data_IF_517593265952
#
_entry.id   IF_517593265952
#
_cell.length_a   1.000
_cell.length_b   1.000
_cell.length_c   1.000
_cell.angle_alpha   90.00
_cell.angle_beta   90.00
_cell.angle_gamma   90.00
#
_symmetry.space_group_name_H-M   'P 1'
#
loop_
_entity.id
_entity.type
_entity.pdbx_description
1 polymer ?
#
# COMPACT_ATOMS: atom_id res chain seq x y z
N UNK A 1 -20.06 10.06 -8.22
CA UNK A 1 -19.02 9.56 -7.41
C UNK A 1 -17.99 9.95 -7.14
N UNK A 2 -17.18 10.31 -8.60
CA UNK A 2 -15.53 10.41 -8.38
C UNK A 2 -15.66 12.00 -8.43
N UNK A 3 -16.22 12.44 -9.27
CA UNK A 3 -16.68 14.03 -9.13
C UNK A 3 -17.08 14.71 -7.52
N UNK A 4 -18.20 13.96 -6.65
CA UNK A 4 -18.73 13.76 -5.74
C UNK A 4 -17.46 13.70 -4.35
N UNK A 5 -16.56 13.05 -4.64
CA UNK A 5 -15.05 13.09 -4.10
C UNK A 5 -14.02 13.84 -3.83
N UNK A 6 -14.36 14.19 -5.30
CA UNK A 6 -13.37 15.93 -5.17
C UNK A 6 -13.83 16.69 -4.86
N UNK A 7 -15.35 16.91 -5.09
CA UNK A 7 -16.04 18.00 -4.37
C UNK A 7 -15.91 17.94 -3.02
N UNK A 8 -16.51 16.45 -2.04
CA UNK A 8 -15.87 16.72 -0.66
C UNK A 8 -14.70 16.57 -0.39
N UNK A 9 -13.49 16.34 -0.59
CA UNK A 9 -12.17 16.66 -0.71
C UNK A 9 -11.08 17.66 -1.72
N UNK A 10 -11.38 18.52 -1.84
CA UNK A 10 -11.12 19.42 -2.96
C UNK A 10 -9.38 19.59 -2.65
N UNK A 11 -8.62 19.34 -1.70
CA UNK A 11 -7.49 19.02 -1.86
C UNK A 11 -6.80 18.15 -1.92
N UNK A 12 -7.53 17.02 -2.77
CA UNK A 12 -7.11 15.77 -3.59
C UNK A 12 -7.52 16.14 -4.73
N UNK A 13 -7.78 17.26 -5.08
CA UNK A 13 -8.46 17.30 -6.55
C UNK A 13 -7.08 17.94 -7.53
N UNK A 14 -6.07 18.24 -7.05
CA UNK A 14 -4.43 18.24 -7.73
C UNK A 14 -4.36 17.16 -8.19
N UNK A 15 -3.97 15.98 -6.86
CA UNK A 15 -3.65 14.77 -6.72
C UNK A 15 -4.19 13.40 -7.67
N UNK A 16 -5.59 13.84 -8.23
CA UNK A 16 -6.08 12.92 -9.04
C UNK A 16 -5.78 13.25 -10.79
N UNK A 17 -5.02 14.37 -10.73
CA UNK A 17 -4.91 14.67 -12.01
C UNK A 17 -3.35 14.88 -12.50
N UNK A 18 -2.45 15.01 -11.16
CA UNK A 18 -0.72 15.27 -11.39
C UNK A 18 -0.56 13.63 -10.52
N UNK A 19 0.04 12.95 -11.17
CA UNK A 19 1.26 12.14 -10.79
C UNK A 19 2.43 12.24 -10.17
N UNK A 20 2.32 13.15 -8.43
CA UNK A 20 3.02 13.85 -7.70
C UNK A 20 3.62 12.62 -7.50
N UNK A 21 3.74 11.40 -7.19
CA UNK A 21 4.60 10.63 -6.52
C UNK A 21 4.66 9.26 -7.55
N UNK A 22 6.31 9.03 -7.31
CA UNK A 22 6.57 8.43 -8.65
C UNK A 22 7.89 8.96 -8.94
N UNK A 23 8.45 10.27 -8.95
CA UNK A 23 9.32 10.72 -9.55
C UNK A 23 9.89 11.99 -8.20
N UNK A 24 9.86 11.69 -7.08
CA UNK A 24 10.52 12.33 -5.69
C UNK A 24 10.70 11.61 -5.20
N UNK A 25 11.90 11.37 -4.76
CA UNK A 25 12.75 11.02 -3.66
C UNK A 25 11.72 10.41 -2.47
N UNK A 26 10.60 10.31 -1.65
CA UNK A 26 9.74 9.70 -1.22
C UNK A 26 8.95 8.75 -1.51
N UNK A 27 9.50 7.73 -2.24
CA UNK A 27 8.89 5.95 -2.36
C UNK A 27 8.07 6.14 -0.45
N UNK A 28 6.72 6.14 -0.60
CA UNK A 28 5.93 6.11 0.52
C UNK A 28 5.50 7.10 1.12
N UNK A 29 5.76 8.57 1.14
CA UNK A 29 5.13 9.65 1.50
C UNK A 29 5.16 11.11 0.93
N UNK A 30 4.07 11.63 0.54
CA UNK A 30 4.06 12.86 0.37
C UNK A 30 4.81 13.80 1.23
N UNK A 31 5.06 15.02 1.41
CA UNK A 31 5.82 16.43 2.20
C UNK A 31 5.16 15.57 3.45
N UNK A 32 6.17 15.04 4.50
CA UNK A 32 5.04 15.04 5.94
C UNK A 32 5.24 16.58 6.52
N UNK A 33 4.47 16.59 6.89
CA UNK A 33 4.35 18.26 7.13
C UNK A 33 5.24 17.98 8.36
N UNK A 34 5.42 17.24 9.45
CA UNK A 34 5.40 17.33 10.76
C UNK A 34 6.55 16.05 11.11
N UNK A 35 7.51 15.85 9.79
CA UNK A 35 8.44 14.83 11.18
C UNK A 35 9.66 15.12 10.37
N UNK A 36 10.74 15.37 10.93
CA UNK A 36 12.72 15.19 10.89
C UNK A 36 12.88 14.72 10.25
N UNK A 37 12.60 13.26 10.53
CA UNK A 37 12.92 11.88 9.82
C UNK A 37 12.81 12.09 7.97
N UNK A 38 13.64 12.14 7.75
CA UNK A 38 13.53 11.93 6.28
C UNK A 38 13.55 10.52 5.67
N UNK A 39 12.77 10.28 5.06
CA UNK A 39 12.76 9.08 4.11
C UNK A 39 13.98 8.63 3.54
N UNK A 40 14.67 7.09 3.70
CA UNK A 40 15.61 7.23 2.61
C UNK A 40 15.08 6.80 1.45
N UNK A 41 15.48 7.00 -0.24
CA UNK A 41 15.76 6.22 -1.24
C UNK A 41 15.58 5.04 -1.31
N UNK A 42 14.53 4.62 -2.28
CA UNK A 42 13.97 3.67 -2.46
C UNK A 42 14.43 3.08 -4.25
N UNK A 43 15.74 2.53 -4.31
CA UNK A 43 15.89 2.35 -5.75
C UNK A 43 15.58 1.26 -6.30
N UNK A 44 15.98 0.26 -5.56
CA UNK A 44 15.91 -1.41 -6.45
C UNK A 44 15.10 -2.35 -5.82
N UNK A 45 14.75 -3.48 -6.91
CA UNK A 45 13.11 -3.99 -6.92
C UNK A 45 13.74 -4.54 -5.38
N UNK A 46 14.06 -4.92 -4.89
CA UNK A 46 14.17 -5.39 -3.45
C UNK A 46 13.70 -4.54 -2.40
N UNK A 47 14.70 -3.42 -2.69
CA UNK A 47 13.83 -2.12 -1.45
C UNK A 47 12.54 -1.92 -1.53
N UNK A 48 11.68 -1.74 -2.77
CA UNK A 48 10.68 -1.46 -3.09
C UNK A 48 9.80 -2.51 -2.38
N UNK A 49 10.02 -3.86 -2.69
CA UNK A 49 9.25 -4.90 -2.54
C UNK A 49 9.27 -5.09 -1.06
N UNK A 50 10.01 -5.20 -0.28
CA UNK A 50 10.46 -5.04 1.56
C UNK A 50 9.59 -4.02 1.88
N UNK A 51 9.94 -2.38 1.04
CA UNK A 51 9.26 -1.27 1.60
C UNK A 51 7.98 -1.73 1.54
N UNK A 52 7.13 -2.08 0.42
CA UNK A 52 5.58 -2.25 0.21
C UNK A 52 5.13 -3.41 1.35
N UNK A 53 6.38 -4.60 1.95
CA UNK A 53 5.72 -5.53 2.59
C UNK A 53 5.79 -5.36 4.02
N UNK A 54 6.61 -4.24 4.59
CA UNK A 54 6.32 -3.12 5.74
C UNK A 54 5.26 -2.34 6.33
N UNK A 55 4.38 -2.36 4.85
CA UNK A 55 3.32 -1.57 5.12
C UNK A 55 2.34 -1.99 6.31
N UNK A 56 2.46 -1.19 7.44
CA UNK A 56 1.14 -1.62 8.54
C UNK A 56 0.27 -0.74 8.76
N UNK A 57 -0.80 -0.61 9.29
CA UNK A 57 -1.63 0.22 10.12
C UNK A 57 -1.28 1.82 10.51
N UNK A 58 0.14 1.94 10.39
CA UNK A 58 0.90 3.27 10.90
C UNK A 58 0.40 4.32 10.27
N UNK A 59 0.64 5.25 11.23
CA UNK A 59 0.87 6.68 10.98
C UNK A 59 1.58 6.79 9.86
N UNK A 60 1.56 7.66 9.08
CA UNK A 60 2.86 8.29 8.21
C UNK A 60 4.06 8.12 8.90
N UNK A 61 4.55 8.49 10.05
CA UNK A 61 5.93 8.64 10.60
C UNK A 61 6.23 7.35 10.81
N UNK A 62 5.25 6.45 11.61
CA UNK A 62 5.69 5.22 11.75
C UNK A 62 6.15 4.24 10.38
N UNK A 63 5.38 4.14 9.30
CA UNK A 63 6.06 4.14 7.89
C UNK A 63 7.29 4.39 7.86
N UNK A 64 7.83 5.62 7.97
CA UNK A 64 8.91 6.01 7.36
C UNK A 64 10.01 5.12 8.07
N UNK A 65 9.66 5.51 9.55
CA UNK A 65 10.66 4.70 10.80
C UNK A 65 10.71 3.40 9.95
N UNK A 66 9.76 2.25 10.02
CA UNK A 66 9.65 1.00 9.13
C UNK A 66 10.73 0.79 8.24
N UNK A 67 10.21 1.69 7.29
CA UNK A 67 10.89 2.08 5.74
C UNK A 67 12.33 1.95 6.18
N UNK A 68 12.97 2.65 6.98
CA UNK A 68 14.52 3.03 7.52
C UNK A 68 15.05 2.14 8.17
N UNK A 69 14.44 1.98 8.78
CA UNK A 69 14.75 0.06 9.38
C UNK A 69 15.00 -0.84 8.53
N UNK A 70 13.77 -1.44 7.88
CA UNK A 70 14.27 -2.08 6.93
C UNK A 70 15.54 -1.84 5.87
N UNK A 71 15.35 -0.70 5.13
CA UNK A 71 16.71 -0.17 4.61
C UNK A 71 18.09 -0.58 5.14
N UNK A 72 18.16 -0.30 6.58
CA UNK A 72 19.32 0.08 7.02
C UNK A 72 20.10 -1.50 7.24
N UNK A 73 18.71 -2.87 7.34
CA UNK A 73 19.57 -4.14 7.68
C UNK A 73 20.01 -4.26 6.17
N UNK A 74 18.62 -4.24 5.14
CA UNK A 74 19.25 -4.94 3.64
C UNK A 74 19.98 -4.17 2.66
N UNK A 75 20.53 -2.89 3.14
CA UNK A 75 21.03 -1.94 2.28
C UNK A 75 20.96 -1.87 0.74
N UNK A 76 22.00 -2.14 -0.01
CA UNK A 76 21.33 -2.54 -1.52
C UNK A 76 21.47 -3.87 -2.05
N UNK A 77 21.31 -5.22 -1.44
CA UNK A 77 21.40 -6.61 -1.52
C UNK A 77 20.28 -6.87 -2.22
N UNK A 78 20.80 -7.93 -3.22
CA UNK A 78 19.73 -7.97 -4.23
C UNK A 78 18.99 -9.32 -3.95
N UNK A 79 17.81 -9.03 -4.34
CA UNK A 79 16.21 -10.46 -3.57
C UNK A 79 17.52 -11.98 -3.50
N UNK A 80 17.84 -11.82 -4.19
CA UNK A 80 18.77 -13.79 -4.78
C UNK A 80 19.55 -13.65 -3.80
N UNK A 81 20.25 -12.89 -3.33
CA UNK A 81 21.67 -12.84 -2.23
C UNK A 81 21.14 -13.13 -0.74
N UNK A 82 19.48 -12.58 -0.96
CA UNK A 82 19.49 -13.08 1.10
C UNK A 82 18.71 -14.33 1.01
N UNK A 83 19.31 -14.57 2.15
CA UNK A 83 18.74 -16.25 2.74
C UNK A 83 17.77 -15.66 3.18
N UNK A 84 16.36 -17.33 3.15
CA UNK A 84 15.73 -17.68 4.10
C UNK A 84 15.12 -16.99 5.46
N UNK A 85 16.61 -17.48 5.84
CA UNK A 85 16.83 -17.40 7.29
C UNK A 85 17.24 -15.53 8.20
N UNK A 86 18.32 -14.94 6.35
CA UNK A 86 17.96 -13.35 6.58
C UNK A 86 16.68 -12.97 6.35
N UNK A 87 15.56 -13.20 5.43
CA UNK A 87 14.38 -12.63 5.02
C UNK A 87 13.07 -12.67 6.26
N UNK A 88 13.72 -13.82 7.07
CA UNK A 88 12.56 -14.11 8.26
C UNK A 88 13.50 -13.40 9.64
N UNK A 89 14.50 -12.80 9.66
CA UNK A 89 14.77 -12.39 10.48
C UNK A 89 14.78 -10.34 10.11
N UNK A 90 14.24 -10.16 9.29
CA UNK A 90 13.76 -9.02 8.62
C UNK A 90 13.08 -8.29 10.33
N UNK A 91 12.67 -6.89 10.07
CA UNK A 91 12.19 -6.66 11.50
C UNK A 91 10.60 -6.27 10.89
N UNK A 92 10.18 -6.77 10.35
CA UNK A 92 8.85 -6.95 9.89
C UNK A 92 7.84 -7.01 11.81
N UNK A 93 6.78 -5.66 11.60
CA UNK A 93 5.98 -5.77 12.76
C UNK A 93 5.31 -7.09 12.97
N UNK A 94 4.19 -7.13 11.86
CA UNK A 94 3.81 -8.25 11.75
C UNK A 94 3.85 -9.59 11.39
N UNK A 95 3.81 -10.22 12.19
CA UNK A 95 4.30 -12.01 11.97
C UNK A 95 3.33 -12.09 10.71
N UNK A 96 2.16 -11.79 10.41
CA UNK A 96 2.05 -12.21 8.81
C UNK A 96 3.00 -11.67 7.69
N UNK A 97 3.23 -10.31 7.68
CA UNK A 97 4.31 -9.75 6.78
C UNK A 97 5.35 -10.37 6.86
N UNK A 98 6.02 -11.03 8.13
CA UNK A 98 7.36 -11.71 7.81
C UNK A 98 7.00 -13.67 7.11
N UNK A 99 5.81 -14.07 7.19
CA UNK A 99 5.17 -14.82 6.56
C UNK A 99 5.13 -14.68 5.22
N UNK A 100 4.53 -13.68 4.46
CA UNK A 100 3.70 -13.81 3.09
C UNK A 100 5.51 -12.91 2.58
N UNK A 101 6.24 -12.39 3.33
CA UNK A 101 7.40 -12.21 2.75
C UNK A 101 8.45 -13.13 2.29
N UNK A 102 8.65 -14.44 3.41
CA UNK A 102 9.25 -15.68 3.43
C UNK A 102 8.43 -16.38 2.69
N UNK A 103 7.29 -16.85 2.04
CA UNK A 103 6.48 -17.48 1.17
C UNK A 103 6.68 -17.32 -0.21
N UNK A 104 7.10 -15.09 -0.27
CA UNK A 104 7.34 -15.05 -1.67
C UNK A 104 8.25 -15.68 -1.82
N UNK A 105 9.54 -15.61 -0.92
CA UNK A 105 11.03 -15.89 -1.08
C UNK A 105 11.04 -17.22 -1.75
N UNK A 106 10.76 -18.14 -1.28
CA UNK A 106 10.49 -19.56 -1.15
C UNK A 106 9.98 -19.56 -2.61
N UNK A 107 8.80 -18.89 -2.71
CA UNK A 107 8.06 -19.32 -4.14
C UNK A 107 9.01 -18.79 -5.29
N UNK A 108 8.94 -17.54 -5.15
CA UNK A 108 10.10 -16.96 -6.10
C UNK A 108 11.58 -17.91 -6.44
N UNK A 109 12.24 -18.44 -5.19
CA UNK A 109 13.64 -19.42 -5.52
C UNK A 109 12.86 -20.46 -6.38
N UNK A 110 11.83 -21.41 -6.00
CA UNK A 110 11.28 -22.66 -6.67
C UNK A 110 10.54 -22.68 -8.04
N UNK A 111 10.12 -21.21 -8.18
CA UNK A 111 10.39 -20.75 -9.43
C UNK A 111 11.58 -20.81 -11.10
N UNK A 112 12.76 -20.76 -10.36
CA UNK A 112 13.96 -20.57 -10.72
C UNK A 112 14.38 -18.86 -11.66
N UNK A 113 13.21 -18.15 -11.47
CA UNK A 113 13.34 -16.86 -11.66
C UNK A 113 13.81 -15.39 -10.50
N UNK A 114 14.22 -14.89 -11.15
CA UNK A 114 14.90 -13.18 -10.13
C UNK A 114 13.45 -12.40 -9.91
N UNK A 115 13.90 -11.66 -9.32
CA UNK A 115 12.53 -10.40 -8.57
C UNK A 115 12.97 -9.89 -10.04
N UNK A 116 13.86 -8.96 -10.60
CA UNK A 116 13.91 -8.26 -11.72
C UNK A 116 13.11 -8.99 -13.02
N UNK A 117 13.21 -10.15 -13.35
CA UNK A 117 12.42 -10.81 -14.60
C UNK A 117 11.37 -11.09 -14.04
N UNK A 118 10.89 -11.15 -12.78
CA UNK A 118 9.68 -11.73 -12.45
C UNK A 118 8.50 -10.11 -12.69
N UNK A 119 8.96 -8.45 -12.01
CA UNK A 119 8.83 -7.42 -12.00
C UNK A 119 9.04 -6.94 -13.20
N UNK A 120 9.63 -7.52 -14.71
CA UNK A 120 9.34 -7.21 -15.96
C UNK A 120 8.08 -7.98 -16.49
N UNK A 121 8.02 -8.98 -16.17
CA UNK A 121 6.97 -9.55 -16.48
C UNK A 121 5.77 -9.27 -15.78
N UNK A 122 5.39 -8.59 -14.82
CA UNK A 122 4.84 -7.77 -14.48
C UNK A 122 3.74 -7.02 -14.76
N UNK A 123 5.06 -6.30 -15.45
CA UNK A 123 4.57 -5.10 -16.00
C UNK A 123 4.06 -4.75 -16.91
N UNK A 124 4.00 -6.06 -18.18
CA UNK A 124 3.24 -6.48 -18.99
C UNK A 124 1.52 -7.00 -18.68
N UNK A 125 1.65 -6.79 -17.75
CA UNK A 125 -0.20 -7.76 -17.52
C UNK A 125 -0.76 -6.43 -16.93
N UNK A 126 -2.15 -6.26 -16.62
CA UNK A 126 -2.93 -5.28 -15.88
C UNK A 126 -2.97 -5.34 -14.81
N UNK A 127 -3.09 -4.52 -13.75
CA UNK A 127 -2.74 -4.32 -12.64
C UNK A 127 -3.62 -5.23 -11.38
N UNK A 128 -4.18 -5.45 -11.90
CA UNK A 128 -5.34 -7.00 -11.29
C UNK A 128 -4.50 -8.11 -10.98
N UNK A 129 -4.22 -8.88 -12.69
CA UNK A 129 -3.42 -9.79 -12.68
C UNK A 129 -2.18 -10.11 -11.86
N UNK A 130 -1.77 -8.58 -12.71
CA UNK A 130 0.20 -8.60 -11.45
C UNK A 130 -0.39 -8.78 -10.25
N UNK A 131 -1.53 -8.23 -9.24
CA UNK A 131 -1.69 -8.38 -7.79
C UNK A 131 -2.10 -9.97 -7.89
N UNK A 132 -2.87 -10.81 -8.41
CA UNK A 132 -3.36 -11.93 -8.41
C UNK A 132 -1.91 -12.44 -8.52
N UNK A 133 -1.01 -12.83 -8.69
CA UNK A 133 0.26 -13.52 -9.29
C UNK A 133 1.01 -12.99 -8.17
N UNK A 134 1.08 -11.62 -7.35
CA UNK A 134 2.32 -11.98 -6.66
C UNK A 134 1.47 -12.30 -5.25
N UNK A 135 0.26 -12.36 -5.44
CA UNK A 135 -0.64 -12.54 -3.95
C UNK A 135 -0.52 -14.39 -4.19
N UNK A 136 -0.49 -14.71 -5.18
CA UNK A 136 -0.31 -15.89 -5.20
C UNK A 136 1.08 -16.90 -4.51
N UNK A 137 2.05 -16.05 -5.35
CA UNK A 137 3.57 -16.16 -4.66
C UNK A 137 3.85 -15.64 -3.58
N UNK A 138 2.96 -14.96 -2.92
CA UNK A 138 3.37 -14.43 -1.47
C UNK A 138 1.96 -15.37 -0.51
N UNK A 139 1.72 -16.24 -1.07
CA UNK A 139 0.74 -16.89 -0.40
C UNK A 139 -0.74 -16.46 0.50
N UNK A 140 -0.94 -15.57 -0.17
CA UNK A 140 -2.14 -14.49 0.68
C UNK A 140 -3.57 -15.20 -0.19
N UNK A 141 -4.38 -15.44 0.53
CA UNK A 141 -5.97 -16.01 0.55
C UNK A 141 -6.98 -15.05 -0.21
N UNK A 142 -6.40 -14.48 0.18
CA UNK A 142 -7.56 -12.61 0.21
C UNK A 142 -7.19 -11.53 -0.10
N UNK A 143 -7.15 -10.21 0.29
CA UNK A 143 -6.83 -8.84 0.23
C UNK A 143 -5.53 -8.76 1.11
N UNK A 144 -4.69 -8.47 0.52
CA UNK A 144 -3.24 -8.15 0.96
C UNK A 144 -2.71 -6.23 0.53
N UNK A 145 -3.05 -5.94 1.43
CA UNK A 145 -2.73 -4.15 1.42
C UNK A 145 -1.65 -3.85 0.53
N UNK A 146 -0.23 -4.69 1.15
CA UNK A 146 1.17 -4.63 0.87
C UNK A 146 1.29 -5.43 -0.89
N UNK A 147 0.28 -6.15 -0.98
CA UNK A 147 0.56 -6.45 -2.75
C UNK A 147 -0.19 -5.37 -3.64
N UNK A 148 -0.92 -5.38 -3.08
CA UNK A 148 -1.64 -3.59 -3.98
C UNK A 148 -1.09 -2.63 -3.93
N UNK A 149 -0.35 -2.05 -2.66
CA UNK A 149 0.87 -1.09 -2.25
C UNK A 149 2.29 -1.35 -3.56
N UNK A 150 2.64 -2.84 -3.56
CA UNK A 150 3.87 -2.98 -4.33
C UNK A 150 3.39 -2.92 -5.75
N UNK A 151 2.31 -3.15 -6.37
CA UNK A 151 1.78 -2.76 -7.73
C UNK A 151 1.03 -1.70 -7.97
N UNK A 152 0.65 -0.54 -7.14
CA UNK A 152 0.32 0.33 -7.10
C UNK A 152 1.41 1.73 -7.37
N UNK A 153 2.17 1.38 -6.42
CA UNK A 153 3.26 2.26 -6.35
C UNK A 153 4.53 1.82 -6.89
N UNK A 154 4.80 0.75 -6.86
CA UNK A 154 6.58 0.51 -7.46
C UNK A 154 5.92 0.14 -9.03
N UNK A 155 4.98 -0.79 -9.75
CA UNK A 155 5.00 -1.21 -10.65
C UNK A 155 4.36 0.10 -11.64
N UNK A 156 3.78 1.02 -10.60
CA UNK A 156 2.87 1.68 -11.60
C UNK A 156 1.67 1.82 -12.36
N UNK A 157 1.18 0.15 -12.01
CA UNK A 157 0.06 -0.16 -12.60
C UNK A 157 -0.92 0.50 -11.91
N UNK A 158 -2.03 0.55 -12.85
CA UNK A 158 -3.92 1.00 -12.26
C UNK A 158 -4.42 -0.18 -11.65
N UNK A 159 -4.35 -0.16 -10.50
CA UNK A 159 -4.89 -1.46 -10.00
C UNK A 159 -5.73 -0.28 -8.37
N UNK A 160 -6.64 -0.75 -7.43
CA UNK A 160 -7.59 -0.47 -6.43
C UNK A 160 -7.73 -0.81 -5.22
N UNK A 161 -7.93 -0.60 -4.06
CA UNK A 161 -7.76 -1.55 -3.40
C UNK A 161 -9.18 -1.44 -2.94
N UNK A 162 -9.87 -2.78 -2.81
CA UNK A 162 -11.48 -3.00 -2.18
C UNK A 162 -11.17 -3.30 -0.89
N UNK A 163 -10.65 -2.76 0.14
CA UNK A 163 -10.75 -3.39 1.50
C UNK A 163 -11.84 -2.70 2.06
N UNK A 164 -11.52 -2.76 3.53
CA UNK A 164 -12.99 -2.80 4.46
C UNK A 164 -13.41 -1.29 4.23
N UNK A 165 -12.23 -0.23 4.33
CA UNK A 165 -12.39 1.49 4.42
C UNK A 165 -13.18 1.94 3.30
N UNK A 166 -12.96 1.19 1.71
CA UNK A 166 -13.04 1.06 0.71
C UNK A 166 -14.67 0.94 0.56
N UNK A 167 -14.91 -0.29 1.26
CA UNK A 167 -16.00 -0.93 1.03
C UNK A 167 -17.48 -0.06 1.41
N UNK A 168 -16.35 0.42 2.94
CA UNK A 168 -17.57 1.66 3.60
C UNK A 168 -18.37 2.99 2.91
N UNK A 169 -16.95 3.21 2.21
CA UNK A 169 -17.06 4.49 1.55
C UNK A 169 -18.16 4.10 0.30
N UNK A 170 -17.65 2.88 -0.30
CA UNK A 170 -18.77 2.67 -1.52
C UNK A 170 -20.20 2.38 -0.64
N UNK A 171 -20.12 1.58 -0.07
CA UNK A 171 -21.77 2.43 0.86
C UNK A 171 -22.29 3.07 0.93
N UNK A 172 -21.67 4.17 1.38
CA UNK A 172 -21.89 5.89 1.56
C UNK A 172 -22.97 5.87 -0.13
N UNK A 173 -22.10 5.37 -1.00
CA UNK A 173 -22.90 5.76 -2.69
C UNK A 173 -23.83 4.79 -3.13
N UNK A 174 -24.38 4.23 -2.28
CA UNK A 174 -24.99 3.13 -2.88
C UNK A 174 -24.13 2.05 -3.94
N UNK A 175 -23.27 2.17 -4.06
CA UNK A 175 -22.19 1.16 -4.90
C UNK A 175 -22.16 -0.21 -4.05
N UNK A 176 -22.62 -1.04 -3.00
CA UNK A 176 -22.47 -2.13 -2.34
C UNK A 176 -22.47 -2.92 -3.58
N UNK A 177 -21.21 -3.79 -2.89
CA UNK A 177 -20.95 -4.97 -3.94
C UNK A 177 -19.60 -4.60 -5.14
N UNK A 178 -19.51 -3.83 -5.31
CA UNK A 178 -18.79 -3.12 -6.42
C UNK A 178 -17.27 -3.86 -6.37
N UNK A 179 -16.80 -4.88 -7.09
CA UNK A 179 -15.42 -5.27 -6.89
C UNK A 179 -14.55 -4.36 -7.42
N UNK A 180 -13.34 -4.83 -7.38
CA UNK A 180 -12.00 -4.23 -8.15
C UNK A 180 -12.38 -3.87 -9.59
N UNK A 181 -12.46 -4.96 -9.96
CA UNK A 181 -12.60 -4.66 -11.49
C UNK A 181 -13.43 -3.51 -11.78
N UNK A 182 -14.76 -4.14 -11.10
CA UNK A 182 -15.99 -2.80 -11.87
C UNK A 182 -15.23 -1.22 -10.89
N UNK A 183 -14.70 -1.35 -10.08
CA UNK A 183 -14.17 -0.10 -9.55
C UNK A 183 -13.18 0.76 -10.49
N UNK A 184 -12.49 -0.10 -10.70
CA UNK A 184 -11.48 0.32 -11.77
C UNK A 184 -11.91 0.84 -13.15
N UNK A 185 -12.83 0.41 -13.43
CA UNK A 185 -13.44 0.88 -15.13
C UNK A 185 -14.26 2.03 -14.59
N UNK A 186 -15.19 1.93 -13.33
CA UNK A 186 -15.65 3.26 -12.89
C UNK A 186 -15.03 4.47 -13.03
N UNK A 187 -13.55 4.38 -12.72
CA UNK A 187 -12.68 5.17 -12.70
C UNK A 187 -12.05 5.47 -14.21
N UNK A 188 -12.09 4.89 -14.88
CA UNK A 188 -11.92 5.16 -16.11
C UNK A 188 -12.78 5.39 -17.11
N UNK A 189 -13.82 5.23 -16.97
CA UNK A 189 -15.43 5.62 -17.58
C UNK A 189 -15.27 7.52 -17.00
N UNK A 190 -14.80 7.59 -15.68
CA UNK A 190 -15.02 9.33 -15.37
C UNK A 190 -13.73 9.68 -15.46
N UNK A 191 -12.68 9.22 -16.56
CA UNK A 191 -11.33 9.86 -17.18
C UNK A 191 -10.28 10.20 -16.25
N UNK A 192 -10.42 9.40 -14.79
CA UNK A 192 -9.18 9.18 -14.15
C UNK A 192 -8.57 8.14 -14.03
N UNK A 193 -7.40 8.34 -13.43
CA UNK A 193 -5.87 7.02 -13.73
C UNK A 193 -7.09 6.18 -12.03
N UNK A 194 -6.96 5.01 -12.03
CA UNK A 194 -7.35 4.42 -11.09
C UNK A 194 -6.31 4.17 -9.85
N UNK A 195 -5.03 4.39 -10.49
CA UNK A 195 -3.79 4.14 -9.22
C UNK A 195 -3.85 5.63 -8.67
N UNK A 196 -4.34 6.71 -9.20
CA UNK A 196 -4.19 8.23 -8.51
C UNK A 196 -5.37 8.50 -7.38
N UNK A 197 -6.75 7.64 -8.09
CA UNK A 197 -8.14 7.42 -6.74
C UNK A 197 -7.32 6.39 -5.80
N UNK A 198 -7.47 5.59 -5.93
CA UNK A 198 -6.61 4.47 -5.02
C UNK A 198 -5.87 5.12 -3.91
N UNK A 199 -4.68 6.02 -4.22
CA UNK A 199 -3.90 6.69 -3.49
C UNK A 199 -4.72 8.04 -2.88
N UNK A 200 -5.90 8.42 -3.03
CA UNK A 200 -6.69 9.31 -2.66
C UNK A 200 -7.30 8.19 -1.41
N UNK A 201 -7.96 7.52 -1.91
CA UNK A 201 -8.01 6.65 -1.23
C UNK A 201 -7.79 6.10 0.12
N UNK A 202 -6.33 5.40 -0.50
CA UNK A 202 -5.23 5.46 0.91
C UNK A 202 -5.32 6.20 1.65
N UNK A 203 -5.16 7.56 1.35
CA UNK A 203 -4.74 8.85 1.82
C UNK A 203 -5.67 9.80 3.03
N UNK A 204 -7.14 9.47 2.83
CA UNK A 204 -7.96 9.54 3.40
C UNK A 204 -8.57 8.46 4.61
N UNK A 205 -7.50 7.07 4.58
CA UNK A 205 -7.94 6.39 5.40
C UNK A 205 -6.67 6.33 6.31
N UNK A 206 -5.58 7.09 5.55
CA UNK A 206 -4.69 7.64 6.63
C UNK A 206 -5.01 8.73 7.71
N UNK A 207 -5.75 9.74 7.18
CA UNK A 207 -6.44 10.66 7.99
C UNK A 207 -7.64 10.36 8.56
N UNK A 208 -8.20 9.81 8.52
CA UNK A 208 -9.48 9.32 9.51
C UNK A 208 -8.73 8.64 10.58
N UNK A 209 -7.78 8.12 10.78
CA UNK A 209 -6.85 7.30 11.53
C UNK A 209 -6.01 8.67 12.35
N UNK A 210 -5.89 9.09 12.09
CA UNK A 210 -5.70 10.80 12.79
C UNK A 210 -6.86 11.43 13.23
N UNK A 211 -7.50 11.11 12.81
CA UNK A 211 -9.43 12.24 13.23
C UNK A 211 -9.84 11.32 14.64
N UNK A 212 -9.14 10.39 15.00
CA UNK A 212 -9.64 9.53 15.87
C UNK A 212 -9.55 11.22 17.05
N UNK A 213 -10.47 11.71 17.66
CA UNK A 213 -10.31 12.86 18.39
C UNK A 213 -10.61 12.06 19.59
N UNK A 214 -9.98 12.28 20.64
CA UNK A 214 -10.21 12.31 22.42
C UNK A 214 -11.70 12.70 22.59
N UNK A 215 -12.82 11.56 22.16
CA UNK A 215 -14.40 11.56 23.29
C UNK A 215 -13.84 11.32 24.23
N UNK A 216 -13.05 11.75 24.99
CA UNK A 216 -13.73 11.68 26.25
C UNK A 216 -15.06 12.11 26.14
N UNK A 217 -16.15 11.02 26.50
CA UNK A 217 -17.17 11.19 27.20
C UNK A 217 -17.20 10.14 29.09
N UNK A 218 -17.12 10.88 29.59
CA UNK A 218 -17.97 11.78 30.28
C UNK A 218 -19.12 10.99 30.70
N UNK A 219 -19.74 9.51 30.60
CA UNK A 219 -20.53 8.81 30.78
C UNK A 219 -20.15 7.42 31.24
N UNK A 220 -19.64 7.32 32.60
CA UNK A 220 -19.54 6.55 33.11
C UNK A 220 -18.94 6.64 35.22
N UNK A 221 -19.89 7.86 35.55
CA UNK A 221 -19.12 8.47 36.53
C UNK A 221 -20.87 8.73 37.62
N UNK A 222 -21.43 7.92 37.18
CA UNK A 222 -23.18 8.52 37.77
C UNK A 222 -23.40 7.02 37.89
N UNK A 223 -22.90 6.15 38.69
CA UNK A 223 -24.04 4.72 38.79
C UNK A 223 -22.67 4.11 39.54
N UNK A 224 -22.10 4.71 41.30
CA UNK A 224 -21.73 3.97 42.08
C UNK A 224 -22.23 5.15 43.42
N UNK A 225 -23.76 4.75 43.55
CA UNK A 225 -23.77 5.01 45.16
C UNK A 225 -24.94 4.22 45.60
#
# INVERSE_FOLDING_TARGET
MIESLAERFPHLKSALHQDTWGYDKTWMVGPVRETKELGRDVQTWTQKYLTAMSLGPWRIQGQVHQKNLLLSQVRDAEWSTLSPLTVAALPFRLRWQTQQTTDFHRNLLRSGSTLDALCEHLLSLTGDAAYHKLADMSGVRGYSKCVDFFVREALLLDCVPVDRHVRRLLASFDLTGVGRLELTELIREAGFKPRLVARVLYEQGLNKSNACPTIRSSRCASERR
#
